data_IF_767388100568
#
_entry.id   IF_767388100568
#
_cell.length_a   1.000
_cell.length_b   1.000
_cell.length_c   1.000
_cell.angle_alpha   90.00
_cell.angle_beta   90.00
_cell.angle_gamma   90.00
#
_symmetry.space_group_name_H-M   'P 1'
#
loop_
_entity.id
_entity.type
_entity.pdbx_description
1 polymer ?
#
# COMPACT_ATOMS: atom_id res chain seq x y z
N UNK A 1 36.42 -9.60 -22.61
CA UNK A 1 36.70 -10.91 -22.32
C UNK A 1 36.71 -11.22 -20.71
N UNK A 2 34.88 -10.76 -19.90
CA UNK A 2 34.69 -10.55 -18.46
C UNK A 2 34.56 -12.19 -18.39
N UNK A 3 35.86 -12.52 -17.61
CA UNK A 3 35.52 -14.04 -16.56
C UNK A 3 34.32 -13.65 -16.30
N UNK A 4 33.40 -14.99 -16.38
CA UNK A 4 32.41 -15.67 -15.39
C UNK A 4 32.70 -16.68 -14.89
N UNK A 5 33.32 -16.81 -13.57
CA UNK A 5 33.41 -18.20 -12.66
C UNK A 5 32.24 -18.51 -12.86
N UNK A 6 31.96 -19.48 -13.19
CA UNK A 6 30.87 -20.42 -12.90
C UNK A 6 31.39 -21.18 -11.97
N UNK A 7 31.38 -21.52 -10.68
CA UNK A 7 31.24 -22.32 -9.93
C UNK A 7 30.24 -23.11 -9.92
N UNK A 8 30.44 -24.72 -10.63
CA UNK A 8 29.65 -25.32 -10.42
C UNK A 8 29.45 -26.15 -9.11
N UNK A 9 28.84 -25.62 -8.21
CA UNK A 9 28.24 -26.65 -6.93
C UNK A 9 27.24 -27.02 -7.69
N UNK A 10 26.78 -28.18 -7.02
CA UNK A 10 25.43 -29.01 -7.19
C UNK A 10 24.74 -28.12 -6.16
N UNK A 11 24.07 -27.39 -6.32
CA UNK A 11 23.24 -26.25 -5.59
C UNK A 11 21.95 -26.20 -5.73
N UNK A 12 20.91 -27.02 -5.23
CA UNK A 12 19.40 -25.97 -5.58
C UNK A 12 19.56 -24.51 -5.29
N UNK A 13 19.21 -24.04 -6.25
CA UNK A 13 18.83 -22.14 -6.34
C UNK A 13 18.34 -22.17 -5.08
N UNK A 14 18.56 -21.11 -4.22
CA UNK A 14 18.06 -20.64 -2.73
C UNK A 14 17.78 -19.55 -3.44
N UNK A 15 15.99 -19.83 -3.43
CA UNK A 15 15.23 -18.37 -3.26
C UNK A 15 15.61 -17.65 -2.40
N UNK A 16 15.80 -16.09 -2.90
CA UNK A 16 15.77 -15.05 -2.03
C UNK A 16 14.76 -15.19 -0.83
N UNK A 17 14.78 -14.56 -0.11
CA UNK A 17 13.40 -14.55 1.15
C UNK A 17 11.97 -13.44 0.18
N UNK A 18 12.72 -12.77 -0.75
CA UNK A 18 11.05 -11.71 -1.32
C UNK A 18 10.81 -12.92 -2.06
N UNK A 19 11.67 -13.71 -2.61
CA UNK A 19 10.49 -14.56 -3.99
C UNK A 19 9.64 -15.70 -2.73
N UNK A 20 10.56 -16.23 -2.03
CA UNK A 20 9.69 -17.40 -0.72
C UNK A 20 8.20 -16.61 -0.70
N UNK A 21 8.17 -15.28 -0.07
CA UNK A 21 7.21 -14.19 0.21
C UNK A 21 5.79 -14.21 -0.81
N UNK A 22 6.69 -13.86 -2.05
CA UNK A 22 6.05 -13.90 -3.55
C UNK A 22 4.97 -15.26 -3.73
N UNK A 23 5.55 -16.14 -3.41
CA UNK A 23 5.30 -17.58 -4.02
C UNK A 23 4.68 -18.11 -3.16
N UNK A 24 4.13 -17.88 -1.71
CA UNK A 24 3.57 -18.16 -0.84
C UNK A 24 2.08 -17.64 -0.98
N UNK A 25 2.43 -16.21 -1.08
CA UNK A 25 1.09 -15.49 -1.29
C UNK A 25 -0.02 -16.27 -2.31
N UNK A 26 0.92 -16.86 -3.76
CA UNK A 26 -0.04 -16.87 -4.90
C UNK A 26 -0.20 -18.72 -4.99
N UNK A 27 0.45 -19.20 -3.68
CA UNK A 27 0.21 -20.56 -3.59
C UNK A 27 -0.11 -20.95 -2.27
N UNK A 28 0.53 -20.57 -1.38
CA UNK A 28 -0.27 -21.78 0.58
C UNK A 28 -0.99 -20.33 0.63
N UNK A 29 -0.86 -19.34 0.78
CA UNK A 29 -2.71 -18.07 0.90
C UNK A 29 -3.24 -17.77 -0.19
N UNK A 30 -3.44 -18.16 -1.19
CA UNK A 30 -3.69 -18.54 -3.01
C UNK A 30 -5.28 -18.27 -2.55
N UNK A 31 -6.32 -18.96 -1.87
CA UNK A 31 -7.50 -18.84 -1.24
C UNK A 31 -7.88 -17.67 -0.21
N UNK A 32 -6.60 -17.29 0.74
CA UNK A 32 -7.15 -16.34 1.53
C UNK A 32 -7.21 -14.73 1.18
N UNK A 33 -5.70 -15.13 0.48
CA UNK A 33 -5.25 -13.57 0.31
C UNK A 33 -5.31 -13.47 -1.19
N UNK A 34 -4.56 -14.33 -2.29
CA UNK A 34 -4.52 -13.80 -3.33
C UNK A 34 -5.54 -14.21 -4.64
N UNK A 35 -6.61 -14.58 -4.37
CA UNK A 35 -7.99 -15.12 -4.81
C UNK A 35 -8.81 -13.97 -4.14
N UNK A 36 -9.07 -13.14 -3.10
CA UNK A 36 -9.63 -12.50 -2.42
C UNK A 36 -8.96 -10.92 -3.02
N UNK A 37 -7.67 -10.87 -3.15
CA UNK A 37 -7.32 -9.40 -3.54
C UNK A 37 -7.48 -9.13 -4.90
N UNK A 38 -7.45 -10.43 -6.06
CA UNK A 38 -7.82 -10.29 -7.56
C UNK A 38 -9.62 -10.19 -7.59
N UNK A 39 -9.99 -10.84 -6.95
CA UNK A 39 -11.73 -10.75 -6.96
C UNK A 39 -12.01 -9.22 -6.58
N UNK A 40 -11.01 -8.57 -5.54
CA UNK A 40 -11.81 -7.32 -5.16
C UNK A 40 -11.05 -6.30 -6.55
N UNK A 41 -10.27 -6.41 -6.96
CA UNK A 41 -9.37 -5.56 -7.96
C UNK A 41 -11.00 -6.25 -9.19
N UNK A 42 -10.84 -6.88 -9.35
CA UNK A 42 -12.06 -7.04 -10.89
C UNK A 42 -13.41 -6.57 -10.47
N UNK A 43 -13.72 -6.80 -9.20
CA UNK A 43 -15.21 -6.56 -8.86
C UNK A 43 -15.47 -5.07 -8.66
N UNK A 44 -14.55 -4.17 -8.18
CA UNK A 44 -14.07 -3.07 -7.91
C UNK A 44 -13.47 -2.21 -9.20
N UNK A 45 -13.29 -2.58 -9.97
CA UNK A 45 -12.25 -1.85 -11.49
C UNK A 45 -11.59 -1.13 -11.53
N UNK A 46 -10.39 -1.77 -9.71
CA UNK A 46 -9.42 -0.93 -9.12
C UNK A 46 -8.17 -0.46 -9.87
N UNK A 47 -8.27 -1.24 -10.94
CA UNK A 47 -6.71 -1.08 -12.20
C UNK A 47 -7.41 -1.01 -13.47
N UNK A 48 -6.60 0.13 -13.98
CA UNK A 48 -7.05 -0.21 -15.07
C UNK A 48 -5.90 -0.15 -16.35
N UNK A 49 -6.00 0.02 -17.65
CA UNK A 49 -4.91 -0.11 -18.87
C UNK A 49 -4.62 1.51 -18.63
N UNK A 50 -3.09 1.95 -18.02
CA UNK A 50 -2.68 2.95 -18.56
C UNK A 50 -2.32 3.79 -17.39
N UNK A 51 -3.25 3.27 -15.51
CA UNK A 51 -3.00 3.70 -14.54
C UNK A 51 -1.99 3.63 -14.11
N UNK A 52 -0.81 4.85 -13.38
CA UNK A 52 -0.21 5.11 -12.50
C UNK A 52 -0.26 5.18 -10.98
N UNK A 53 0.01 4.18 -10.13
CA UNK A 53 -1.17 4.01 -8.91
C UNK A 53 0.21 3.93 -7.78
N UNK A 54 -0.17 5.57 -6.86
CA UNK A 54 0.80 5.40 -5.81
C UNK A 54 0.61 4.39 -4.63
N UNK A 55 1.38 3.21 -3.87
CA UNK A 55 1.05 2.25 -3.24
C UNK A 55 1.40 3.16 -2.06
N UNK A 56 0.62 3.42 -0.95
CA UNK A 56 1.10 3.77 0.82
C UNK A 56 1.56 2.97 1.49
N UNK A 57 2.68 2.97 1.76
CA UNK A 57 3.61 2.11 2.70
C UNK A 57 3.47 3.06 4.03
N UNK A 58 2.44 2.61 5.19
CA UNK A 58 3.01 2.83 6.61
C UNK A 58 3.85 2.11 7.26
N UNK A 59 4.59 1.41 7.06
CA UNK A 59 5.19 -0.19 7.59
C UNK A 59 4.61 -0.69 8.70
N UNK A 60 3.94 -1.13 8.22
CA UNK A 60 2.70 -1.90 8.93
C UNK A 60 2.87 -3.56 7.79
N UNK A 61 2.41 -4.17 8.49
CA UNK A 61 2.36 -5.73 7.78
C UNK A 61 0.97 -5.37 6.40
N UNK A 62 -0.08 -5.11 7.08
CA UNK A 62 -1.00 -4.62 5.54
C UNK A 62 -0.33 -3.72 4.50
N UNK A 63 0.38 -2.58 4.65
CA UNK A 63 1.25 -1.92 3.25
C UNK A 63 1.68 -2.83 2.81
N UNK A 64 2.87 -3.64 3.69
CA UNK A 64 3.57 -4.46 3.06
C UNK A 64 2.58 -5.46 2.02
N UNK A 65 1.89 -6.03 2.52
CA UNK A 65 1.25 -7.12 2.21
C UNK A 65 1.03 -6.42 0.30
N UNK A 66 0.19 -5.52 0.70
CA UNK A 66 -0.59 -4.50 -0.41
C UNK A 66 0.19 -4.42 -1.10
N UNK A 67 1.70 -3.85 -0.80
CA UNK A 67 3.05 -3.71 -1.61
C UNK A 67 3.26 -4.74 -2.31
N UNK A 68 3.27 -5.97 -1.97
CA UNK A 68 3.74 -7.69 -2.47
C UNK A 68 3.04 -8.01 -3.63
N UNK A 69 1.27 -7.82 -3.22
CA UNK A 69 0.43 -8.19 -3.92
C UNK A 69 0.27 -7.31 -5.42
N UNK A 70 0.56 -6.13 -5.44
CA UNK A 70 0.44 -5.29 -6.41
C UNK A 70 2.17 -5.52 -7.24
N UNK A 71 3.31 -5.53 -6.82
CA UNK A 71 4.07 -6.37 -7.60
C UNK A 71 3.86 -7.30 -8.39
N UNK A 72 3.06 -8.44 -7.52
CA UNK A 72 2.67 -9.52 -8.56
C UNK A 72 1.94 -9.13 -9.44
N UNK A 73 0.72 -8.75 -9.24
CA UNK A 73 -0.60 -8.38 -9.97
C UNK A 73 0.41 -7.42 -11.19
N UNK A 74 1.13 -7.17 -11.15
CA UNK A 74 1.84 -6.40 -12.61
C UNK A 74 2.86 -7.37 -13.34
N UNK A 75 3.41 -8.40 -12.74
CA UNK A 75 4.28 -8.99 -13.12
C UNK A 75 3.52 -10.35 -14.11
N UNK A 76 1.69 -10.18 -13.57
CA UNK A 76 1.01 -10.72 -14.63
C UNK A 76 0.65 -10.35 -15.72
N UNK A 77 1.27 -9.46 -16.07
CA UNK A 77 0.90 -8.86 -17.07
C UNK A 77 -0.77 -8.61 -17.86
N UNK A 78 -1.94 -8.87 -16.90
CA UNK A 78 -3.14 -8.65 -17.66
C UNK A 78 -3.64 -7.46 -17.98
N UNK A 79 -3.25 -6.54 -17.52
CA UNK A 79 -3.03 -5.09 -17.30
C UNK A 79 -1.99 -4.14 -16.99
N UNK A 80 -1.99 -2.93 -18.07
CA UNK A 80 -0.08 -2.35 -18.16
C UNK A 80 -0.90 -1.02 -17.68
N UNK A 81 -0.51 -1.05 -16.33
CA UNK A 81 -0.19 -0.42 -15.32
C UNK A 81 1.44 0.03 -14.83
N UNK A 82 1.62 1.58 -13.88
CA UNK A 82 2.47 1.46 -13.21
C UNK A 82 3.02 1.89 -11.93
N UNK A 83 3.53 1.53 -11.14
CA UNK A 83 3.50 1.50 -9.42
C UNK A 83 4.67 2.58 -9.06
N UNK A 84 4.09 3.13 -8.08
CA UNK A 84 5.37 4.01 -7.14
C UNK A 84 4.87 3.84 -5.79
N UNK A 85 6.00 3.35 -5.18
CA UNK A 85 5.35 2.83 -3.20
C UNK A 85 6.00 4.17 -2.64
N UNK A 86 5.27 4.75 -1.89
CA UNK A 86 5.30 5.88 -0.86
C UNK A 86 5.61 5.64 0.27
N UNK A 87 6.51 5.97 0.80
CA UNK A 87 6.58 6.36 2.37
C UNK A 87 6.16 7.63 2.54
N UNK A 88 5.57 8.07 3.42
CA UNK A 88 5.24 9.48 4.12
C UNK A 88 6.21 9.34 5.05
N UNK A 89 7.25 10.13 5.99
CA UNK A 89 7.91 10.35 7.27
C UNK A 89 7.09 11.34 7.72
N UNK A 90 6.24 11.28 8.66
CA UNK A 90 5.50 12.60 9.27
C UNK A 90 6.59 12.91 10.78
N UNK A 91 7.82 12.38 10.96
CA UNK A 91 8.54 12.64 11.60
C UNK A 91 9.20 11.72 12.65
N UNK A 92 9.11 10.14 12.13
CA UNK A 92 9.80 9.13 12.83
C UNK A 92 10.71 9.18 13.16
N UNK A 93 11.06 8.59 14.51
CA UNK A 93 11.69 8.39 15.20
C UNK A 93 13.24 7.63 14.58
N UNK A 94 14.10 7.83 14.40
CA UNK A 94 15.47 6.77 13.32
C UNK A 94 14.87 5.20 13.46
N UNK A 95 14.96 4.97 14.33
CA UNK A 95 14.83 3.40 14.80
C UNK A 95 13.26 2.37 13.91
N UNK A 96 12.41 3.61 14.04
CA UNK A 96 11.44 3.19 13.00
C UNK A 96 11.58 3.55 11.73
N UNK A 97 12.08 4.48 11.68
CA UNK A 97 12.30 5.17 9.80
C UNK A 97 13.33 3.72 9.23
N UNK A 98 14.41 3.73 10.13
CA UNK A 98 15.38 2.62 9.85
C UNK A 98 14.75 1.13 9.33
N UNK A 99 13.91 0.27 10.21
CA UNK A 99 12.90 -0.88 10.06
C UNK A 99 11.86 -0.77 9.19
N UNK A 100 11.25 0.97 8.99
CA UNK A 100 10.94 0.73 7.14
C UNK A 100 11.71 0.29 5.97
N UNK A 101 12.49 0.96 6.02
CA UNK A 101 13.52 0.92 5.32
C UNK A 101 13.86 -0.61 5.23
N UNK A 102 14.88 -1.15 6.21
CA UNK A 102 14.96 -2.56 6.26
C UNK A 102 13.66 -3.47 5.67
N UNK A 103 12.52 -3.32 6.36
CA UNK A 103 11.59 -4.14 5.52
C UNK A 103 11.32 -3.93 4.19
N UNK A 104 11.51 -2.71 3.58
CA UNK A 104 11.60 -2.47 2.08
C UNK A 104 12.12 -3.55 1.31
N UNK A 105 13.48 -3.34 1.80
CA UNK A 105 14.53 -4.14 1.09
C UNK A 105 14.40 -5.30 1.31
N UNK A 106 14.29 -6.17 2.48
CA UNK A 106 13.72 -7.25 2.13
C UNK A 106 12.68 -7.73 1.83
N UNK A 107 12.11 -6.65 1.30
CA UNK A 107 11.01 -7.64 0.28
C UNK A 107 11.30 -7.55 -0.98
N UNK A 108 12.27 -6.55 -1.23
CA UNK A 108 11.94 -5.95 -2.98
C UNK A 108 11.54 -4.79 -3.28
N UNK A 109 11.22 -3.70 -2.18
CA UNK A 109 10.16 -3.22 -2.57
C UNK A 109 11.23 -1.58 -3.03
N UNK A 110 11.13 -1.13 -4.46
CA UNK A 110 11.18 -0.18 -4.33
C UNK A 110 10.71 1.47 -3.71
N UNK A 111 11.11 1.62 -2.38
CA UNK A 111 10.32 3.09 -1.80
C UNK A 111 10.52 4.09 -2.20
N UNK A 112 10.14 5.00 -2.42
CA UNK A 112 10.16 6.61 -2.71
C UNK A 112 9.96 7.61 -1.09
N UNK A 113 11.23 7.66 0.01
CA UNK A 113 10.47 8.32 0.89
C UNK A 113 10.55 9.78 0.95
N UNK A 114 9.05 10.30 1.43
CA UNK A 114 9.55 11.79 1.75
C UNK A 114 9.07 12.51 3.09
N UNK A 115 9.67 13.16 3.44
CA UNK A 115 9.27 13.73 4.57
C UNK A 115 7.98 14.98 5.08
N UNK A 116 7.39 15.11 5.74
CA UNK A 116 5.90 15.98 6.00
C UNK A 116 6.33 16.54 7.67
N UNK A 117 5.72 17.78 7.93
CA UNK A 117 6.30 18.40 9.26
C UNK A 117 4.58 17.82 9.64
N UNK A 118 3.74 16.79 10.21
CA UNK A 118 2.55 16.74 10.34
C UNK A 118 2.76 16.94 11.91
N UNK A 119 3.67 15.61 12.59
CA UNK A 119 3.50 15.84 13.63
C UNK A 119 3.95 17.36 14.55
N UNK A 120 4.87 18.19 13.88
CA UNK A 120 4.94 19.88 14.34
C UNK A 120 3.70 20.42 14.17
N UNK A 121 2.85 20.11 13.36
CA UNK A 121 1.70 20.97 13.04
C UNK A 121 0.60 20.47 14.01
N UNK A 122 0.45 18.86 13.95
CA UNK A 122 -0.77 18.57 15.26
C UNK A 122 -0.03 18.77 16.93
N UNK A 123 1.04 18.74 16.89
CA UNK A 123 1.26 19.22 18.64
C UNK A 123 0.65 20.32 19.05
N UNK A 124 0.71 21.50 18.11
CA UNK A 124 0.20 22.38 18.28
C UNK A 124 -1.45 22.37 18.38
N UNK A 125 -1.99 21.82 18.05
CA UNK A 125 -3.56 21.33 18.05
C UNK A 125 -4.46 21.18 18.99
N UNK A 126 -5.22 21.76 19.46
CA UNK A 126 -5.90 21.27 21.38
C UNK A 126 -6.81 20.63 20.58
N UNK A 127 -7.54 20.53 19.54
CA UNK A 127 -8.85 20.17 19.46
C UNK A 127 -9.10 19.01 17.61
N UNK A 128 -9.53 18.06 18.65
CA UNK A 128 -9.21 16.98 17.55
C UNK A 128 -8.17 16.53 17.08
N UNK A 129 -6.90 16.34 17.38
CA UNK A 129 -5.60 16.11 16.84
C UNK A 129 -5.63 14.94 15.91
N UNK A 130 -6.28 13.67 16.29
CA UNK A 130 -6.31 12.82 15.63
C UNK A 130 -6.72 12.94 14.05
N UNK A 131 -7.71 13.76 13.81
CA UNK A 131 -8.60 13.56 12.96
C UNK A 131 -7.46 14.89 11.50
N UNK A 132 -7.27 15.75 12.51
CA UNK A 132 -6.51 16.76 11.97
C UNK A 132 -4.80 16.06 11.07
N UNK A 133 -4.77 15.00 11.93
CA UNK A 133 -3.50 13.93 11.24
C UNK A 133 -3.86 13.45 10.02
N UNK A 134 -4.92 12.50 10.58
CA UNK A 134 -5.30 12.05 9.49
C UNK A 134 -5.46 12.42 8.05
N UNK A 135 -6.12 13.58 8.08
CA UNK A 135 -6.33 14.52 6.90
C UNK A 135 -5.41 15.05 6.20
N UNK A 136 -4.07 15.37 7.01
CA UNK A 136 -3.23 15.92 6.90
C UNK A 136 -2.39 15.13 5.50
N UNK A 137 -2.08 13.97 6.80
CA UNK A 137 -1.50 12.70 5.78
C UNK A 137 -1.87 12.46 4.24
N UNK A 138 -3.60 12.43 4.28
CA UNK A 138 -4.33 11.88 3.20
C UNK A 138 -3.86 13.35 2.41
N UNK A 139 -3.90 14.15 2.70
CA UNK A 139 -3.57 15.17 1.68
C UNK A 139 -2.18 15.41 1.15
N UNK A 140 -1.18 15.30 2.10
CA UNK A 140 0.33 15.15 1.51
C UNK A 140 0.63 13.98 0.68
N UNK A 141 -0.05 13.03 1.18
CA UNK A 141 0.18 11.16 0.06
C UNK A 141 -0.64 11.74 -1.21
N UNK A 142 -1.73 12.18 -1.53
CA UNK A 142 -2.36 12.64 -2.77
C UNK A 142 -1.40 13.81 -3.10
N UNK A 143 -1.08 15.11 -2.68
CA UNK A 143 -0.73 15.36 -3.55
C UNK A 143 0.75 15.19 -4.17
N UNK A 144 1.71 14.05 -3.36
CA UNK A 144 2.81 13.64 -3.76
C UNK A 144 2.49 12.55 -4.77
N UNK A 145 1.37 12.22 -4.64
CA UNK A 145 1.31 10.82 -5.96
C UNK A 145 1.53 11.70 -6.74
N UNK A 146 -0.18 13.11 -7.30
CA UNK A 146 -0.18 13.53 -8.17
C UNK A 146 0.68 14.15 -8.74
N UNK A 147 2.06 14.66 -8.35
CA UNK A 147 3.53 15.57 -8.32
C UNK A 147 4.29 14.44 -9.06
N UNK A 148 4.30 12.82 -8.31
CA UNK A 148 4.54 11.69 -9.02
C UNK A 148 3.82 10.82 -10.37
N UNK A 149 2.77 11.98 -10.98
CA UNK A 149 1.99 11.73 -12.14
C UNK A 149 1.30 10.68 -11.85
N UNK A 150 0.81 10.23 -10.50
CA UNK A 150 -0.11 8.78 -10.33
C UNK A 150 -1.88 9.55 -10.89
N UNK A 151 -2.39 8.92 -11.16
CA UNK A 151 -3.70 8.93 -11.15
C UNK A 151 -4.54 7.99 -10.01
N UNK A 152 -3.88 6.93 -9.15
CA UNK A 152 -4.74 6.63 -7.95
C UNK A 152 -3.28 6.29 -6.82
N UNK A 153 -4.59 6.43 -5.85
CA UNK A 153 -3.17 5.77 -4.46
C UNK A 153 -4.29 4.55 -3.96
N UNK A 154 -3.36 3.70 -3.62
CA UNK A 154 -3.95 2.71 -2.71
C UNK A 154 -3.26 2.46 -1.65
N UNK A 155 -4.21 2.27 -0.69
CA UNK A 155 -4.11 2.15 0.71
C UNK A 155 -4.42 0.38 1.18
N UNK A 156 -3.32 0.38 1.88
CA UNK A 156 -3.49 -1.12 2.47
C UNK A 156 -5.09 -1.75 3.49
N UNK A 157 -5.75 -1.27 3.56
CA UNK A 157 -7.34 -1.55 4.11
C UNK A 157 -8.20 -2.53 3.91
N UNK A 158 -7.93 -3.19 4.63
CA UNK A 158 -8.71 -4.80 4.93
C UNK A 158 -10.04 -5.14 4.80
N UNK A 159 -10.46 -5.97 5.07
CA UNK A 159 -11.75 -6.88 5.32
C UNK A 159 -12.88 -5.91 7.08
N UNK A 160 -11.48 -6.50 7.76
CA UNK A 160 -11.71 -5.97 8.99
C UNK A 160 -11.77 -4.26 9.69
N UNK A 161 -11.13 -3.71 8.95
CA UNK A 161 -11.03 -2.10 9.17
C UNK A 161 -12.26 -1.75 8.64
N UNK A 162 -12.87 -2.29 7.11
CA UNK A 162 -14.32 -2.28 6.90
C UNK A 162 -15.43 -2.43 8.07
N UNK A 163 -15.26 -3.42 8.73
CA UNK A 163 -16.17 -3.83 9.78
C UNK A 163 -16.45 -2.76 10.62
N UNK A 164 -14.79 -2.45 11.16
CA UNK A 164 -14.88 -1.50 12.37
C UNK A 164 -14.87 -0.18 12.18
N UNK A 165 -14.80 0.49 10.94
CA UNK A 165 -15.68 1.89 10.55
C UNK A 165 -17.27 1.46 10.66
N UNK A 166 -17.33 0.59 9.85
CA UNK A 166 -19.51 0.31 10.41
C UNK A 166 -19.66 0.85 11.97
N UNK A 167 -18.91 -0.35 12.60
CA UNK A 167 -19.26 -0.35 13.87
C UNK A 167 -18.63 0.49 14.58
N UNK A 168 -18.19 1.40 14.89
CA UNK A 168 -17.55 2.35 15.22
C UNK A 168 -18.77 3.86 14.73
N UNK A 169 -19.10 3.85 14.13
CA UNK A 169 -20.34 4.75 13.20
C UNK A 169 -21.16 4.67 13.87
N UNK A 170 -21.76 2.82 14.00
CA UNK A 170 -22.76 2.82 14.52
C UNK A 170 -23.13 3.26 16.08
N UNK A 171 -22.16 2.47 16.70
CA UNK A 171 -21.67 2.67 18.15
C UNK A 171 -21.44 3.94 18.56
N UNK A 172 -20.88 4.97 18.34
CA UNK A 172 -20.33 6.25 18.52
C UNK A 172 -21.20 7.65 17.50
N UNK A 173 -21.47 7.49 16.58
CA UNK A 173 -21.91 8.73 15.55
C UNK A 173 -23.65 8.26 15.40
N UNK A 174 -23.94 7.13 15.75
CA UNK A 174 -25.29 6.88 15.25
C UNK A 174 -25.82 6.69 14.06
N UNK A 175 -24.68 6.63 12.93
CA UNK A 175 -24.51 6.44 10.99
C UNK A 175 -24.03 5.88 10.69
N UNK A 176 -24.56 4.98 9.86
CA UNK A 176 -23.73 3.50 9.15
C UNK A 176 -23.52 4.12 7.66
N UNK A 177 -21.97 4.87 8.45
CA UNK A 177 -20.87 5.20 7.24
C UNK A 177 -19.95 3.89 6.96
N UNK A 178 -19.26 3.95 6.03
CA UNK A 178 -18.54 2.45 5.29
C UNK A 178 -17.59 3.06 4.73
N UNK A 179 -16.46 2.11 4.30
CA UNK A 179 -15.81 2.81 3.69
C UNK A 179 -15.27 1.79 2.60
N UNK A 180 -15.27 2.75 1.58
CA UNK A 180 -15.83 2.41 0.34
C UNK A 180 -14.23 1.42 -0.34
N UNK A 181 -14.41 0.78 -0.96
CA UNK A 181 -13.26 0.38 -1.75
C UNK A 181 -12.73 0.82 -2.99
N UNK A 182 -13.59 1.82 -3.82
CA UNK A 182 -13.09 3.02 -4.73
C UNK A 182 -13.40 4.24 -4.54
N UNK A 183 -13.12 5.17 -4.77
CA UNK A 183 -13.28 6.44 -4.45
C UNK A 183 -12.78 7.48 -5.41
N UNK A 184 -13.25 8.50 -5.71
CA UNK A 184 -13.16 9.35 -6.48
C UNK A 184 -12.98 11.04 -5.25
N UNK A 185 -11.33 11.25 -5.47
CA UNK A 185 -11.10 12.46 -4.58
C UNK A 185 -11.98 13.73 -5.34
N UNK A 186 -12.53 14.51 -4.11
CA UNK A 186 -13.35 15.75 -3.99
C UNK A 186 -12.56 16.77 -4.32
N UNK A 187 -10.90 16.26 -3.38
CA UNK A 187 -10.21 17.61 -3.22
C UNK A 187 -8.78 17.28 -4.42
N UNK A 188 -8.74 16.73 -5.16
CA UNK A 188 -7.21 16.16 -6.54
C UNK A 188 -8.32 16.00 -7.50
N UNK A 189 -8.67 16.40 -8.18
CA UNK A 189 -9.37 16.33 -9.75
C UNK A 189 -8.39 15.46 -10.19
N UNK A 190 -9.09 13.82 -11.07
CA UNK A 190 -8.64 13.21 -11.71
C UNK A 190 -7.73 11.79 -10.97
N UNK A 191 -7.90 11.67 -9.47
CA UNK A 191 -7.34 11.36 -8.23
C UNK A 191 -8.05 10.18 -7.85
N UNK A 192 -7.74 8.92 -7.89
CA UNK A 192 -9.22 7.88 -7.10
C UNK A 192 -8.04 7.41 -6.31
N UNK A 193 -8.98 6.96 -4.83
CA UNK A 193 -8.07 6.23 -4.18
C UNK A 193 -8.95 4.80 -4.38
N UNK A 194 -8.06 3.94 -4.29
CA UNK A 194 -8.38 2.56 -3.89
C UNK A 194 -7.73 1.43 -2.88
N UNK A 195 -8.53 0.31 -2.16
CA UNK A 195 -8.45 -0.49 -0.98
C UNK A 195 -8.00 -2.11 -1.89
N UNK A 196 -7.07 -2.60 -2.37
CA UNK A 196 -6.85 -3.62 -3.14
C UNK A 196 -7.18 -4.57 -2.19
N UNK A 197 -6.99 -4.79 -1.02
CA UNK A 197 -7.00 -5.61 0.10
C UNK A 197 -8.57 -5.68 1.15
N UNK A 198 -9.69 -5.33 0.26
CA UNK A 198 -11.22 -4.58 0.85
C UNK A 198 -11.54 -6.32 0.93
N UNK A 199 -11.26 -7.36 0.09
CA UNK A 199 -11.93 -8.13 0.37
C UNK A 199 -11.46 -9.82 1.14
N UNK A 200 -9.89 -8.96 1.58
CA UNK A 200 -8.97 -9.66 2.31
C UNK A 200 -9.25 -9.75 4.07
N UNK A 201 -9.12 -10.95 4.48
CA UNK A 201 -9.81 -10.97 5.78
C UNK A 201 -7.85 -11.37 6.71
#
# INVERSE_FOLDING_TARGET
LINVIISKEEGTIKMERYEEIEKSIITTYRKKIWSKFIKGIKEFEMVQEGDKIAVCISGGKDSMLLAKCMQELKKHRQVNFDLVFLVMDPGYNPINRQKIINNAKLLNIPITMFESNIFEVVEKIDDHPCYVCARMRRGYLYSKAKELGCNKIALGHHFDDVIETILMGMLYSGKVETMMPKLHSQNFEGMELIRPLYLVK
#
